data_IF_299109148677
#
_entry.id   IF_299109148677
#
_cell.length_a   1.000
_cell.length_b   1.000
_cell.length_c   1.000
_cell.angle_alpha   90.00
_cell.angle_beta   90.00
_cell.angle_gamma   90.00
#
_symmetry.space_group_name_H-M   'P 1'
#
loop_
_entity.id
_entity.type
_entity.pdbx_description
1 polymer ?
#
# COMPACT_ATOMS: atom_id res chain seq x y z
N UNK A 1 -19.32 -3.03 -20.12
CA UNK A 1 -20.22 -4.31 -20.37
C UNK A 1 -18.74 -5.11 -19.36
N UNK A 2 -18.64 -6.22 -18.54
CA UNK A 2 -17.42 -6.64 -17.44
C UNK A 2 -16.87 -7.71 -18.30
N UNK A 3 -15.93 -7.58 -17.72
CA UNK A 3 -14.30 -7.90 -18.36
C UNK A 3 -14.70 -9.75 -17.39
N UNK A 4 -15.29 -10.27 -17.37
CA UNK A 4 -15.09 -11.50 -16.91
C UNK A 4 -16.32 -12.36 -18.14
N UNK A 5 -16.20 -13.54 -18.26
CA UNK A 5 -16.91 -14.60 -18.97
C UNK A 5 -17.86 -15.35 -18.68
N UNK A 6 -19.04 -14.24 -18.56
CA UNK A 6 -20.47 -14.95 -18.16
C UNK A 6 -20.66 -16.47 -18.23
N UNK A 7 -20.36 -16.76 -19.38
CA UNK A 7 -20.43 -18.58 -19.99
C UNK A 7 -19.54 -19.31 -19.06
N UNK A 8 -18.20 -18.58 -18.91
CA UNK A 8 -17.36 -19.08 -17.55
C UNK A 8 -17.91 -19.79 -16.90
N UNK A 9 -18.55 -18.28 -15.96
CA UNK A 9 -19.14 -18.10 -14.67
C UNK A 9 -20.33 -19.67 -14.52
N UNK A 10 -20.85 -19.07 -15.57
CA UNK A 10 -22.09 -20.48 -15.76
C UNK A 10 -21.89 -21.46 -15.65
N UNK A 11 -21.10 -22.12 -16.01
CA UNK A 11 -20.59 -23.61 -16.54
C UNK A 11 -19.98 -23.82 -14.81
N UNK A 12 -19.16 -22.63 -13.90
CA UNK A 12 -18.44 -23.61 -13.22
C UNK A 12 -19.74 -23.30 -12.32
N UNK A 13 -20.80 -22.60 -11.86
CA UNK A 13 -21.93 -22.66 -10.99
C UNK A 13 -22.54 -23.88 -10.93
N UNK A 14 -22.77 -24.52 -12.63
CA UNK A 14 -23.48 -25.50 -13.00
C UNK A 14 -22.80 -27.09 -12.13
N UNK A 15 -21.06 -26.74 -12.46
CA UNK A 15 -21.13 -27.88 -11.81
C UNK A 15 -21.08 -27.50 -10.18
N UNK A 16 -20.90 -26.27 -9.60
CA UNK A 16 -20.71 -25.88 -7.66
C UNK A 16 -22.35 -27.20 -7.70
N UNK A 17 -23.41 -26.27 -8.57
CA UNK A 17 -24.53 -26.90 -7.77
C UNK A 17 -24.66 -28.46 -8.46
N UNK A 18 -24.26 -29.02 -8.98
CA UNK A 18 -24.21 -30.49 -9.23
C UNK A 18 -23.40 -31.20 -8.15
N UNK A 19 -22.50 -30.75 -7.54
CA UNK A 19 -21.40 -31.32 -6.53
C UNK A 19 -22.37 -30.85 -5.54
N UNK A 20 -22.98 -30.23 -4.97
CA UNK A 20 -23.27 -30.00 -3.73
C UNK A 20 -23.82 -30.88 -3.27
N UNK A 21 -23.97 -31.16 -1.99
CA UNK A 21 -24.77 -31.81 -1.17
C UNK A 21 -24.98 -31.11 0.29
N UNK A 22 -26.38 -31.28 0.06
CA UNK A 22 -27.16 -31.13 1.95
C UNK A 22 -26.33 -31.59 2.94
N UNK A 23 -25.90 -31.42 3.12
CA UNK A 23 -25.13 -32.01 4.88
C UNK A 23 -26.37 -33.28 5.64
N UNK A 24 -26.42 -34.08 5.35
CA UNK A 24 -26.98 -34.96 6.54
C UNK A 24 -26.76 -35.00 7.67
N UNK A 25 -27.32 -34.97 9.06
CA UNK A 25 -27.23 -35.50 10.06
C UNK A 25 -26.80 -36.84 10.02
N UNK A 26 -25.75 -37.73 9.43
CA UNK A 26 -25.39 -38.84 9.29
C UNK A 26 -24.35 -38.87 8.11
N UNK A 27 -22.94 -38.51 8.46
CA UNK A 27 -22.23 -38.82 7.73
C UNK A 27 -20.73 -40.19 8.30
N UNK A 28 -20.87 -40.65 7.00
CA UNK A 28 -20.07 -41.63 7.37
C UNK A 28 -18.32 -41.30 7.47
N UNK A 29 -17.64 -41.83 8.35
CA UNK A 29 -16.35 -41.20 7.78
C UNK A 29 -15.23 -41.55 7.22
N UNK A 30 -15.57 -42.60 6.29
CA UNK A 30 -14.82 -42.57 4.82
C UNK A 30 -14.94 -41.19 3.50
N UNK A 31 -16.08 -40.78 3.63
CA UNK A 31 -16.12 -39.30 2.68
C UNK A 31 -15.08 -38.00 3.47
N UNK A 32 -14.25 -38.00 2.89
CA UNK A 32 -13.25 -36.45 3.48
C UNK A 32 -13.78 -35.16 2.63
N UNK A 33 -15.31 -34.74 2.90
CA UNK A 33 -15.95 -33.31 2.47
C UNK A 33 -14.33 -32.23 2.18
N UNK A 34 -14.34 -31.78 1.19
CA UNK A 34 -13.45 -30.83 0.84
C UNK A 34 -13.70 -29.21 1.77
N UNK A 35 -14.68 -29.20 1.74
CA UNK A 35 -15.13 -27.87 2.41
C UNK A 35 -16.49 -27.97 2.84
N UNK A 36 -16.66 -27.04 4.20
CA UNK A 36 -18.51 -27.58 4.73
C UNK A 36 -18.32 -25.66 4.48
N UNK A 37 -19.58 -25.51 4.32
CA UNK A 37 -20.24 -24.05 3.87
C UNK A 37 -21.46 -24.00 4.68
N UNK A 38 -21.55 -22.57 5.50
CA UNK A 38 -22.47 -22.33 6.31
C UNK A 38 -23.09 -21.46 5.78
N UNK A 39 -24.56 -20.70 5.44
CA UNK A 39 -25.29 -19.35 5.33
C UNK A 39 -26.70 -19.32 5.73
N UNK A 40 -27.36 -18.52 6.64
CA UNK A 40 -28.42 -18.57 6.73
C UNK A 40 -29.10 -19.64 7.54
N UNK A 41 -28.51 -20.37 8.36
CA UNK A 41 -28.88 -21.71 9.07
C UNK A 41 -28.76 -22.91 7.90
N UNK A 42 -28.45 -22.68 6.75
CA UNK A 42 -28.26 -23.93 5.89
C UNK A 42 -26.45 -24.16 5.68
N UNK A 43 -26.81 -25.60 5.31
CA UNK A 43 -24.89 -26.21 5.46
C UNK A 43 -24.79 -26.75 4.03
N UNK A 44 -24.05 -26.46 3.49
CA UNK A 44 -23.86 -27.20 1.81
C UNK A 44 -22.03 -27.60 2.11
N UNK A 45 -21.84 -29.43 1.50
CA UNK A 45 -20.74 -29.51 1.61
C UNK A 45 -20.26 -29.48 -0.10
N UNK A 46 -19.08 -29.39 -0.59
CA UNK A 46 -18.38 -29.61 -1.85
C UNK A 46 -17.40 -30.75 -1.50
N UNK A 47 -17.33 -31.51 -2.77
CA UNK A 47 -16.23 -32.16 -3.08
C UNK A 47 -14.74 -31.34 -3.53
N UNK A 48 -13.69 -31.79 -3.72
CA UNK A 48 -12.92 -31.44 -4.33
C UNK A 48 -13.24 -30.44 -5.39
N UNK A 49 -14.11 -31.82 -6.60
CA UNK A 49 -14.35 -30.77 -7.71
C UNK A 49 -15.03 -29.92 -7.79
N UNK A 50 -15.90 -29.66 -7.20
CA UNK A 50 -17.21 -28.51 -6.67
C UNK A 50 -16.40 -27.21 -5.54
N UNK A 51 -15.26 -27.38 -4.83
CA UNK A 51 -14.25 -26.41 -4.69
C UNK A 51 -13.63 -25.71 -5.41
N UNK A 52 -13.06 -26.77 -6.86
CA UNK A 52 -11.83 -25.66 -7.74
C UNK A 52 -12.73 -25.17 -8.46
N UNK A 53 -14.53 -25.72 -8.84
CA UNK A 53 -15.15 -24.90 -9.38
C UNK A 53 -16.06 -23.48 -8.64
N UNK A 54 -15.60 -23.45 -7.25
CA UNK A 54 -16.04 -22.99 -6.65
C UNK A 54 -15.46 -21.30 -6.70
N UNK A 55 -13.51 -21.79 -6.68
CA UNK A 55 -12.78 -20.93 -6.48
C UNK A 55 -12.42 -20.54 -7.97
N UNK A 56 -12.71 -20.85 -8.96
CA UNK A 56 -13.06 -20.41 -10.23
C UNK A 56 -14.10 -19.40 -10.77
N UNK A 57 -15.19 -19.90 -10.56
CA UNK A 57 -15.88 -18.94 -9.74
C UNK A 57 -15.99 -17.86 -9.39
N UNK A 58 -15.69 -17.43 -8.21
CA UNK A 58 -15.07 -16.23 -7.14
C UNK A 58 -13.81 -15.42 -8.36
N UNK A 59 -12.87 -16.30 -8.42
CA UNK A 59 -11.75 -15.86 -8.97
C UNK A 59 -12.36 -14.86 -10.49
N UNK A 60 -13.35 -15.72 -11.46
CA UNK A 60 -13.68 -14.96 -12.33
C UNK A 60 -14.69 -13.73 -12.58
N UNK A 61 -15.79 -13.69 -11.25
CA UNK A 61 -15.79 -12.35 -10.57
C UNK A 61 -15.21 -11.49 -10.52
N UNK A 62 -13.88 -11.91 -9.73
CA UNK A 62 -12.90 -10.92 -9.38
C UNK A 62 -11.91 -10.28 -10.75
N UNK A 63 -12.22 -10.54 -11.64
CA UNK A 63 -11.58 -10.15 -12.90
C UNK A 63 -12.35 -8.79 -13.72
N UNK A 64 -13.64 -8.99 -12.61
CA UNK A 64 -14.11 -7.66 -13.39
C UNK A 64 -13.66 -6.26 -12.12
N UNK A 65 -13.54 -4.93 -13.14
CA UNK A 65 -12.76 -4.00 -12.23
C UNK A 65 -13.87 -3.56 -11.25
N UNK A 66 -15.24 -3.90 -11.59
CA UNK A 66 -15.97 -3.32 -10.40
C UNK A 66 -16.04 -4.20 -9.57
N UNK A 67 -16.41 -5.25 -9.93
CA UNK A 67 -16.30 -5.99 -8.35
C UNK A 67 -15.24 -6.30 -7.62
N UNK A 68 -14.38 -6.04 -8.01
CA UNK A 68 -12.78 -6.32 -7.35
C UNK A 68 -12.26 -4.63 -6.68
N UNK A 69 -13.05 -3.80 -7.39
CA UNK A 69 -12.66 -2.42 -6.54
C UNK A 69 -13.73 -2.36 -4.98
N UNK A 70 -15.18 -3.20 -5.11
CA UNK A 70 -16.07 -3.14 -4.25
C UNK A 70 -15.91 -3.75 -3.32
N UNK A 71 -15.51 -5.38 -3.49
CA UNK A 71 -15.77 -5.98 -2.35
C UNK A 71 -14.51 -6.60 -2.61
N UNK A 72 -14.11 -7.38 -1.26
CA UNK A 72 -13.62 -8.14 -0.49
C UNK A 72 -13.30 -9.89 -1.17
N UNK A 73 -12.93 -10.25 -1.50
CA UNK A 73 -12.73 -12.08 -2.18
C UNK A 73 -13.88 -12.63 -1.14
N UNK A 74 -13.33 -12.91 -0.17
CA UNK A 74 -14.39 -13.09 1.27
C UNK A 74 -15.69 -12.87 1.43
N UNK A 75 -15.78 -11.84 0.67
CA UNK A 75 -17.61 -11.53 0.42
C UNK A 75 -18.10 -11.88 -0.73
N UNK A 76 -17.15 -11.73 -1.87
CA UNK A 76 -17.67 -12.94 -3.21
C UNK A 76 -17.83 -14.28 -3.02
N UNK A 77 -17.00 -15.16 -1.80
CA UNK A 77 -17.34 -16.23 -1.76
C UNK A 77 -18.15 -16.43 -0.76
N UNK A 78 -18.93 -15.50 0.13
CA UNK A 78 -19.96 -15.54 1.15
C UNK A 78 -20.53 -14.84 0.30
N UNK A 79 -21.20 -14.12 0.25
CA UNK A 79 -22.24 -13.16 -0.80
C UNK A 79 -22.79 -13.38 -1.72
N UNK A 80 -22.09 -13.71 -2.60
CA UNK A 80 -21.95 -13.92 -4.13
C UNK A 80 -22.27 -15.47 -4.47
N UNK A 81 -20.87 -16.17 -4.46
CA UNK A 81 -21.15 -17.15 -4.79
C UNK A 81 -21.75 -18.02 -4.13
N UNK A 82 -21.49 -18.17 -2.38
CA UNK A 82 -22.24 -19.49 -1.54
C UNK A 82 -23.87 -18.63 -1.01
N UNK A 83 -24.76 -17.28 -1.42
CA UNK A 83 -25.47 -17.20 -1.00
C UNK A 83 -26.72 -17.57 -2.48
N UNK A 84 -26.17 -17.61 -3.58
CA UNK A 84 -26.69 -17.29 -5.18
C UNK A 84 -26.55 -19.60 -4.77
N UNK A 85 -25.76 -20.10 -4.52
CA UNK A 85 -26.04 -21.65 -4.57
C UNK A 85 -27.09 -22.24 -3.67
N UNK A 86 -26.84 -21.43 -2.19
CA UNK A 86 -27.33 -21.90 -1.51
C UNK A 86 -29.43 -21.63 -1.78
N UNK A 87 -29.28 -20.48 -1.76
CA UNK A 87 -30.97 -20.07 -2.43
C UNK A 87 -31.59 -20.66 -3.82
N UNK A 88 -30.55 -21.02 -4.64
CA UNK A 88 -31.22 -21.55 -5.55
C UNK A 88 -30.88 -23.33 -5.58
N UNK A 89 -30.57 -23.90 -4.56
CA UNK A 89 -30.12 -25.25 -4.93
C UNK A 89 -31.26 -26.25 -4.95
N UNK A 90 -32.77 -25.86 -4.26
CA UNK A 90 -33.82 -26.54 -4.21
C UNK A 90 -34.60 -26.30 -5.65
N UNK A 91 -34.64 -25.00 -6.51
CA UNK A 91 -35.25 -24.85 -7.90
C UNK A 91 -33.87 -25.58 -9.19
N UNK A 92 -32.90 -25.81 -8.22
CA UNK A 92 -32.24 -26.51 -9.30
C UNK A 92 -32.15 -27.92 -9.23
N UNK A 93 -32.27 -28.76 -8.49
CA UNK A 93 -32.77 -30.24 -8.07
C UNK A 93 -34.15 -30.64 -8.61
N UNK A 94 -34.88 -29.51 -8.37
CA UNK A 94 -36.54 -29.92 -9.35
C UNK A 94 -36.56 -29.36 -10.30
N UNK A 95 -35.52 -28.85 -10.78
CA UNK A 95 -35.18 -28.28 -12.46
C UNK A 95 -36.02 -27.39 -13.18
N UNK A 96 -36.62 -26.69 -12.25
CA UNK A 96 -36.98 -25.17 -12.40
C UNK A 96 -36.44 -23.78 -12.13
N UNK A 97 -34.69 -24.31 -12.41
CA UNK A 97 -33.92 -22.75 -12.52
C UNK A 97 -33.07 -22.76 -13.60
N UNK A 98 -33.58 -21.30 -14.31
CA UNK A 98 -32.83 -20.93 -14.96
C UNK A 98 -31.72 -20.61 -14.25
N UNK A 99 -30.33 -20.60 -14.82
CA UNK A 99 -29.36 -20.25 -13.76
C UNK A 99 -28.59 -19.19 -14.70
N UNK A 100 -28.88 -19.08 -16.03
CA UNK A 100 -28.49 -17.76 -16.58
C UNK A 100 -29.15 -16.41 -16.49
N UNK A 101 -30.62 -16.99 -16.50
CA UNK A 101 -31.53 -15.45 -16.10
C UNK A 101 -31.15 -14.89 -14.40
N UNK A 102 -31.27 -16.15 -13.61
CA UNK A 102 -30.83 -15.77 -12.22
C UNK A 102 -29.41 -15.08 -11.70
N UNK A 103 -28.73 -15.87 -12.81
CA UNK A 103 -27.30 -14.72 -12.27
C UNK A 103 -27.17 -13.92 -12.56
N UNK A 104 -27.96 -13.72 -14.04
CA UNK A 104 -27.31 -12.61 -14.79
C UNK A 104 -28.38 -11.11 -13.81
N UNK A 105 -29.49 -11.78 -12.98
CA UNK A 105 -30.32 -10.79 -12.10
C UNK A 105 -29.47 -10.39 -10.86
N UNK A 106 -28.98 -11.63 -10.58
CA UNK A 106 -27.47 -11.67 -9.46
C UNK A 106 -26.61 -10.16 -9.72
N UNK A 107 -26.13 -10.25 -10.40
CA UNK A 107 -25.09 -9.47 -11.06
C UNK A 107 -25.41 -8.09 -10.95
N UNK A 108 -26.74 -8.22 -11.83
CA UNK A 108 -26.98 -6.67 -12.01
C UNK A 108 -27.34 -5.98 -10.38
N UNK A 109 -28.19 -6.81 -9.44
CA UNK A 109 -27.93 -6.36 -8.25
C UNK A 109 -26.94 -5.46 -7.22
N UNK A 110 -26.02 -6.63 -7.50
CA UNK A 110 -24.73 -6.02 -6.87
C UNK A 110 -24.09 -5.22 -7.62
N UNK A 111 -23.95 -5.24 -9.35
CA UNK A 111 -23.41 -3.59 -9.89
C UNK A 111 -24.63 -2.98 -9.23
N UNK A 112 -25.75 -3.06 -9.21
CA UNK A 112 -26.13 -2.02 -7.97
C UNK A 112 -25.36 -1.39 -7.10
N UNK A 113 -24.33 -1.52 -6.71
CA UNK A 113 -23.74 -1.62 -5.31
C UNK A 113 -23.22 -0.05 -5.18
N UNK A 114 -24.03 0.95 -4.30
CA UNK A 114 -23.34 2.26 -4.49
C UNK A 114 -23.02 2.78 -2.73
N UNK A 115 -22.77 2.26 -2.12
CA UNK A 115 -22.74 2.31 -0.37
C UNK A 115 -21.22 2.92 -0.59
N UNK A 116 -21.24 3.81 0.60
CA UNK A 116 -20.17 4.57 0.86
C UNK A 116 -19.66 4.57 2.56
N UNK A 117 -18.50 4.77 2.79
CA UNK A 117 -18.09 4.95 3.62
C UNK A 117 -17.46 6.09 3.95
N UNK A 118 -17.62 7.37 5.19
CA UNK A 118 -16.38 7.82 6.15
C UNK A 118 -15.30 7.31 6.62
N UNK A 119 -14.52 6.66 6.23
CA UNK A 119 -13.41 6.05 7.37
C UNK A 119 -11.91 7.10 7.70
N UNK A 120 -12.30 6.48 8.92
CA UNK A 120 -11.18 7.92 9.83
C UNK A 120 -10.35 7.10 10.56
N UNK A 121 -8.86 7.10 10.43
CA UNK A 121 -7.95 6.45 10.85
C UNK A 121 -6.54 7.32 11.60
N UNK A 122 -6.81 6.72 12.80
CA UNK A 122 -5.60 7.82 13.61
C UNK A 122 -4.26 7.04 13.48
N UNK A 123 -3.69 8.49 12.95
CA UNK A 123 -2.39 8.79 12.55
C UNK A 123 -0.89 9.40 13.63
N UNK A 124 -0.19 8.65 14.03
CA UNK A 124 0.87 8.81 14.95
C UNK A 124 1.82 9.82 13.98
N UNK A 125 2.73 10.03 15.37
CA UNK A 125 4.26 10.78 14.53
C UNK A 125 4.14 11.62 14.27
N UNK A 126 3.10 12.67 14.03
CA UNK A 126 2.67 13.93 13.62
C UNK A 126 2.48 15.00 14.40
N UNK A 127 3.30 15.92 14.55
CA UNK A 127 3.03 17.29 15.44
C UNK A 127 2.02 18.25 14.53
N UNK A 128 0.85 18.36 14.42
CA UNK A 128 0.04 18.88 13.70
C UNK A 128 -0.42 20.70 14.12
N UNK A 129 0.91 21.52 13.68
CA UNK A 129 0.51 22.48 14.46
C UNK A 129 -0.53 23.54 13.28
N UNK A 130 -1.53 23.73 12.74
CA UNK A 130 -1.99 24.07 12.27
C UNK A 130 -3.60 24.08 12.39
N UNK A 131 -4.61 25.14 11.89
CA UNK A 131 -6.17 25.33 11.87
C UNK A 131 -6.64 24.83 10.25
N UNK A 132 -7.59 23.80 10.52
CA UNK A 132 -8.20 22.96 9.58
C UNK A 132 -7.52 21.61 9.23
N UNK A 133 -7.78 21.08 8.14
CA UNK A 133 -7.18 20.10 7.45
C UNK A 133 -6.23 20.62 6.46
N UNK A 134 -5.23 19.47 6.10
CA UNK A 134 -4.11 19.05 5.12
C UNK A 134 -4.18 18.16 4.35
N UNK A 135 -4.77 18.51 2.53
CA UNK A 135 -5.37 17.53 1.93
C UNK A 135 -3.84 16.84 1.52
N UNK A 136 -4.08 15.06 1.36
CA UNK A 136 -2.81 15.03 1.03
C UNK A 136 -3.35 13.51 -0.01
N UNK A 137 -3.07 13.86 -1.26
CA UNK A 137 -3.77 12.96 -2.22
C UNK A 137 -5.34 12.54 -1.90
N UNK A 138 -6.01 11.47 -1.64
CA UNK A 138 -7.41 11.24 -1.62
C UNK A 138 -7.91 11.43 -0.01
N UNK A 139 -6.67 11.57 0.63
CA UNK A 139 -6.91 11.74 2.23
C UNK A 139 -7.39 12.87 2.80
N UNK A 140 -8.04 13.44 3.65
CA UNK A 140 -7.54 14.69 4.36
C UNK A 140 -7.12 14.04 5.46
N UNK A 141 -5.84 15.08 6.32
CA UNK A 141 -5.72 14.64 7.87
C UNK A 141 -5.89 15.87 8.20
N UNK A 142 -6.33 15.88 9.81
CA UNK A 142 -6.77 16.80 10.58
C UNK A 142 -6.84 16.63 12.28
N UNK A 143 -7.20 17.13 13.09
CA UNK A 143 -7.37 17.14 14.55
C UNK A 143 -9.05 16.17 14.45
N UNK A 144 -9.14 15.23 14.47
CA UNK A 144 -10.40 15.03 14.72
C UNK A 144 -11.06 15.13 15.86
N UNK A 145 -12.27 15.53 15.56
CA UNK A 145 -13.75 16.50 16.74
C UNK A 145 -15.03 15.59 16.16
N UNK A 146 -15.54 15.39 17.13
CA UNK A 146 -16.82 14.96 16.84
C UNK A 146 -17.93 15.47 16.18
N UNK A 147 -17.91 17.16 16.66
CA UNK A 147 -18.85 17.89 16.08
C UNK A 147 -18.69 18.28 14.39
N UNK A 148 -17.48 17.43 13.84
CA UNK A 148 -17.31 17.37 12.45
C UNK A 148 -17.91 16.09 11.88
N UNK A 149 -18.79 15.10 12.63
CA UNK A 149 -19.04 13.97 11.92
C UNK A 149 -20.91 13.95 13.12
N UNK A 150 -21.40 13.55 11.76
CA UNK A 150 -22.61 13.24 12.43
C UNK A 150 -22.55 11.65 12.89
N UNK A 151 -22.55 11.65 14.41
CA UNK A 151 -22.71 10.52 14.97
C UNK A 151 -24.09 10.04 15.89
N UNK A 152 -25.04 10.77 15.53
CA UNK A 152 -26.30 11.43 16.01
C UNK A 152 -27.00 9.53 16.81
N UNK A 153 -26.98 8.41 15.79
CA UNK A 153 -27.27 7.63 15.79
C UNK A 153 -26.46 6.43 17.08
N UNK A 154 -25.01 6.39 16.36
CA UNK A 154 -23.96 5.27 17.05
C UNK A 154 -23.79 6.04 18.30
N UNK A 155 -23.63 7.04 19.00
CA UNK A 155 -23.45 7.77 20.21
C UNK A 155 -24.00 6.82 21.57
N UNK A 156 -25.16 6.25 21.30
CA UNK A 156 -25.46 5.21 22.02
C UNK A 156 -25.19 3.89 22.39
N UNK A 157 -24.23 3.49 21.98
CA UNK A 157 -23.53 2.27 22.11
C UNK A 157 -22.16 2.34 22.73
N UNK A 158 -22.35 2.30 24.65
CA UNK A 158 -21.13 2.61 24.65
C UNK A 158 -19.51 2.11 24.56
N UNK A 159 -19.54 0.82 24.14
CA UNK A 159 -18.12 0.78 23.57
C UNK A 159 -17.63 1.76 22.70
N UNK A 160 -18.54 2.23 21.18
CA UNK A 160 -18.19 3.24 20.45
C UNK A 160 -18.12 4.66 21.04
N UNK A 161 -19.09 5.08 21.91
CA UNK A 161 -18.91 6.45 22.51
C UNK A 161 -17.31 6.85 22.90
N UNK A 162 -17.18 5.32 23.91
CA UNK A 162 -15.71 5.34 24.34
C UNK A 162 -14.04 5.51 23.38
N UNK A 163 -14.55 4.73 22.34
CA UNK A 163 -13.66 4.90 21.22
C UNK A 163 -14.12 6.30 20.52
N UNK A 164 -14.65 6.62 20.34
CA UNK A 164 -14.85 8.00 19.96
C UNK A 164 -14.54 9.25 20.78
N UNK A 165 -14.61 9.06 22.04
CA UNK A 165 -14.18 9.85 23.07
C UNK A 165 -12.28 9.79 23.18
N UNK A 166 -12.04 8.48 22.60
CA UNK A 166 -10.34 8.67 22.50
C UNK A 166 -9.69 9.19 21.88
N UNK A 167 -10.39 9.42 20.70
CA UNK A 167 -9.92 10.19 19.11
C UNK A 167 -10.11 11.35 19.56
N UNK A 168 -10.81 12.27 20.75
CA UNK A 168 -10.97 13.60 20.37
C UNK A 168 -9.45 14.17 20.34
N UNK A 169 -9.39 15.31 19.37
CA UNK A 169 -7.68 15.67 19.51
C UNK A 169 -7.13 15.30 19.10
N UNK A 170 -7.39 13.90 18.61
CA UNK A 170 -6.26 13.10 18.23
C UNK A 170 -6.08 13.36 16.48
N UNK A 171 -4.85 12.99 15.75
CA UNK A 171 -4.56 13.63 14.77
C UNK A 171 -5.22 12.01 13.58
N UNK A 172 -6.18 12.43 12.95
CA UNK A 172 -7.09 11.54 12.47
C UNK A 172 -6.41 11.86 10.29
N UNK A 173 -6.31 10.51 9.84
CA UNK A 173 -7.08 10.31 8.34
C UNK A 173 -8.16 10.20 7.77
N UNK A 174 -8.60 10.83 7.00
CA UNK A 174 -10.14 10.47 6.83
C UNK A 174 -10.23 10.93 5.16
N UNK A 175 -11.16 9.44 4.75
CA UNK A 175 -11.30 9.38 3.41
C UNK A 175 -12.56 8.77 2.99
N UNK A 176 -13.42 9.20 2.16
CA UNK A 176 -14.92 8.72 1.54
C UNK A 176 -14.43 7.78 0.41
N UNK A 177 -14.98 6.23 0.61
CA UNK A 177 -14.64 5.41 -0.13
C UNK A 177 -15.95 4.59 -0.59
N UNK A 178 -16.13 4.02 -1.85
CA UNK A 178 -16.66 3.01 -2.02
C UNK A 178 -16.73 1.48 -1.96
N UNK A 179 -17.03 0.98 -2.00
CA UNK A 179 -16.99 -0.86 -1.20
C UNK A 179 -18.01 -1.38 0.05
N UNK A 180 -18.07 -2.40 -0.08
CA UNK A 180 -18.21 -3.28 1.23
C UNK A 180 -17.60 -2.50 2.83
N UNK A 181 -17.38 -2.92 3.58
CA UNK A 181 -17.10 -2.48 4.62
C UNK A 181 -15.97 -2.79 4.97
N UNK A 182 -15.34 -4.27 4.48
CA UNK A 182 -14.17 -4.73 4.63
C UNK A 182 -13.30 -4.08 3.61
N UNK A 183 -13.70 -3.83 2.13
CA UNK A 183 -12.89 -3.43 1.44
C UNK A 183 -13.07 -1.88 1.28
N UNK A 184 -13.70 -0.99 1.92
CA UNK A 184 -13.64 0.25 2.38
C UNK A 184 -12.71 0.46 3.17
N UNK A 185 -12.52 -0.30 4.30
CA UNK A 185 -11.56 -0.26 5.28
C UNK A 185 -10.33 -0.74 5.18
N UNK A 186 -9.77 -1.72 3.69
CA UNK A 186 -8.73 -2.05 3.18
C UNK A 186 -8.05 -0.78 2.53
N UNK A 187 -8.99 -0.10 1.27
CA UNK A 187 -8.94 0.78 0.61
C UNK A 187 -8.61 1.92 1.31
N UNK A 188 -9.79 2.33 2.85
CA UNK A 188 -8.77 3.50 3.48
C UNK A 188 -7.32 3.53 4.18
N UNK A 189 -7.24 2.26 4.24
CA UNK A 189 -5.90 1.84 5.32
C UNK A 189 -4.45 2.35 3.98
N UNK A 190 -4.69 1.47 2.41
CA UNK A 190 -3.81 2.00 1.31
C UNK A 190 -3.75 3.23 1.36
N UNK A 191 -4.43 3.64 1.11
CA UNK A 191 -4.86 5.37 0.88
C UNK A 191 -3.98 6.31 1.85
N UNK A 192 -4.43 6.06 2.73
CA UNK A 192 -3.74 6.45 4.25
C UNK A 192 -2.26 6.31 4.31
N UNK A 193 -1.88 5.03 4.16
CA UNK A 193 -0.59 4.64 4.11
C UNK A 193 0.25 4.95 2.56
N UNK A 194 -0.53 5.29 1.75
CA UNK A 194 -0.01 5.97 0.07
C UNK A 194 0.74 7.42 0.82
N UNK A 195 -0.21 8.35 1.56
CA UNK A 195 -0.09 9.42 1.92
C UNK A 195 0.86 10.10 2.90
N UNK A 196 1.00 8.44 4.11
CA UNK A 196 2.21 9.01 5.14
C UNK A 196 3.37 8.82 4.42
N UNK A 197 3.31 8.20 3.60
CA UNK A 197 4.50 7.72 2.86
C UNK A 197 5.60 9.14 1.95
N UNK A 198 4.06 9.69 1.29
CA UNK A 198 4.45 10.82 0.70
C UNK A 198 4.84 11.79 1.85
N UNK A 199 4.24 12.17 3.39
CA UNK A 199 4.85 13.02 4.26
C UNK A 199 6.32 12.61 4.62
N UNK A 200 6.97 11.33 4.69
CA UNK A 200 8.13 10.81 4.63
C UNK A 200 8.90 11.14 4.22
N UNK A 201 8.36 11.24 2.78
CA UNK A 201 10.06 12.06 1.42
C UNK A 201 10.61 13.71 3.05
N UNK A 202 9.37 14.45 3.04
CA UNK A 202 10.05 15.43 3.45
C UNK A 202 10.57 15.37 5.05
N UNK A 203 10.67 14.58 5.73
CA UNK A 203 11.22 13.97 6.81
C UNK A 203 12.67 15.06 6.90
N UNK A 204 13.38 14.69 5.95
CA UNK A 204 14.81 14.65 6.04
C UNK A 204 14.80 16.86 5.86
N UNK A 205 13.44 17.09 5.16
CA UNK A 205 13.78 18.78 5.35
C UNK A 205 13.54 19.82 6.54
N UNK A 206 13.25 18.97 7.44
CA UNK A 206 12.93 19.20 8.91
C UNK A 206 13.73 18.74 10.25
N UNK A 207 14.45 17.94 9.16
CA UNK A 207 15.26 17.45 10.71
C UNK A 207 16.75 16.89 10.35
N UNK A 208 17.49 17.48 11.42
CA UNK A 208 19.25 17.71 10.71
C UNK A 208 20.10 16.64 11.43
N UNK A 209 20.27 15.50 10.99
CA UNK A 209 21.06 13.95 11.77
C UNK A 209 20.27 12.98 12.33
N UNK A 210 20.31 11.90 12.46
CA UNK A 210 20.30 10.85 13.09
C UNK A 210 19.03 10.34 14.03
N UNK A 211 18.00 11.48 13.78
CA UNK A 211 16.79 11.32 14.22
C UNK A 211 15.54 10.64 13.45
N UNK A 212 15.21 9.54 13.97
CA UNK A 212 14.25 8.51 13.90
C UNK A 212 13.10 8.81 14.24
N UNK A 213 12.02 9.18 12.78
CA UNK A 213 10.73 9.52 12.61
C UNK A 213 9.62 8.40 12.01
N UNK A 214 9.49 8.49 13.25
CA UNK A 214 8.13 7.20 12.94
C UNK A 214 6.68 7.73 12.46
N UNK A 215 6.52 8.17 11.04
CA UNK A 215 4.55 8.76 10.66
C UNK A 215 4.06 7.50 10.51
N UNK A 216 3.53 6.88 11.06
CA UNK A 216 2.65 5.38 11.05
C UNK A 216 1.36 5.67 11.63
N UNK A 217 0.19 4.78 10.87
CA UNK A 217 -1.00 4.35 11.46
C UNK A 217 -0.89 4.27 13.02
N UNK A 218 -1.63 4.70 13.79
CA UNK A 218 -1.50 4.45 15.50
C UNK A 218 -1.18 3.35 15.69
N UNK A 219 -2.25 2.47 15.29
CA UNK A 219 -2.06 0.80 15.54
C UNK A 219 -1.07 0.24 14.98
N UNK A 220 0.01 0.85 14.75
CA UNK A 220 1.35 0.22 13.95
C UNK A 220 2.83 0.79 14.64
N UNK A 221 2.55 1.70 15.21
CA UNK A 221 3.42 2.57 16.38
C UNK A 221 3.82 1.51 17.55
N UNK A 222 5.00 1.05 17.59
CA UNK A 222 4.87 0.41 19.35
C UNK A 222 5.07 1.72 19.96
N UNK A 223 3.83 1.71 20.84
CA UNK A 223 3.73 2.74 21.73
C UNK A 223 4.15 1.56 22.91
N UNK A 224 5.23 1.71 23.11
CA UNK A 224 6.43 1.34 24.93
C UNK A 224 7.64 1.14 24.64
N UNK A 225 7.98 0.83 25.86
CA UNK A 225 9.58 0.71 26.16
C UNK A 225 10.20 -0.91 25.40
N UNK A 226 9.87 -1.17 24.64
CA UNK A 226 10.62 -2.98 23.86
C UNK A 226 11.90 -2.81 23.94
N UNK A 227 12.38 -3.17 24.93
CA UNK A 227 13.61 -3.38 24.68
C UNK A 227 14.05 -4.87 26.31
N UNK A 228 14.74 -5.85 25.41
CA UNK A 228 15.22 -6.46 26.07
C UNK A 228 15.37 -6.45 27.63
N UNK A 229 14.28 -7.50 28.94
CA UNK A 229 14.79 -7.18 30.42
C UNK A 229 15.98 -7.82 30.39
N UNK A 230 17.30 -7.90 31.10
CA UNK A 230 18.62 -8.15 31.34
C UNK A 230 18.60 -8.88 32.63
N UNK A 231 18.12 -9.93 33.19
CA UNK A 231 17.74 -10.74 34.86
C UNK A 231 19.28 -10.89 34.77
N UNK A 232 20.11 -10.63 35.85
CA UNK A 232 21.42 -11.14 36.66
C UNK A 232 21.01 -11.47 37.77
N UNK A 233 20.73 -13.24 37.33
CA UNK A 233 20.30 -14.30 38.13
C UNK A 233 21.55 -14.04 39.37
N UNK A 234 22.44 -14.19 39.67
CA UNK A 234 22.85 -14.10 40.82
C UNK A 234 22.58 -13.01 41.54
N UNK A 235 22.64 -11.89 41.33
CA UNK A 235 22.52 -10.61 42.13
C UNK A 235 21.21 -10.25 42.19
N UNK A 236 20.28 -10.77 41.46
CA UNK A 236 18.72 -10.46 41.58
C UNK A 236 18.39 -9.37 40.97
N UNK A 237 19.28 -8.16 40.02
CA UNK A 237 19.35 -7.51 39.42
C UNK A 237 18.76 -7.31 38.39
N UNK A 238 17.61 -6.44 37.91
CA UNK A 238 16.71 -6.46 36.21
C UNK A 238 17.84 -5.24 35.95
N UNK A 239 18.71 -5.57 34.58
CA UNK A 239 19.29 -4.44 33.90
C UNK A 239 18.20 -4.41 32.87
N UNK A 240 17.40 -3.15 33.02
CA UNK A 240 16.23 -2.82 31.84
C UNK A 240 17.58 -1.87 30.89
N UNK A 241 17.83 -2.23 29.68
CA UNK A 241 18.49 -2.36 28.19
C UNK A 241 16.48 -1.99 27.56
N UNK A 242 15.78 -1.41 28.23
CA UNK A 242 14.90 -0.24 27.31
C UNK A 242 15.76 0.92 26.45
N UNK A 243 15.94 0.83 25.20
CA UNK A 243 16.11 1.69 24.72
C UNK A 243 14.54 1.99 24.37
N UNK A 244 14.30 3.51 24.70
CA UNK A 244 13.45 4.11 23.89
C UNK A 244 13.91 4.73 22.99
N UNK A 245 12.90 4.09 21.78
CA UNK A 245 13.52 4.18 20.18
C UNK A 245 13.60 6.26 20.83
N UNK A 246 14.70 6.23 19.88
CA UNK A 246 15.68 7.15 19.97
C UNK A 246 14.56 8.55 20.25
N UNK A 247 14.04 9.11 20.83
CA UNK A 247 12.83 9.94 20.52
C UNK A 247 12.25 10.22 19.32
N UNK A 248 11.21 9.49 19.27
CA UNK A 248 10.55 9.15 18.16
C UNK A 248 10.28 11.15 17.76
N UNK A 249 10.87 11.60 17.18
CA UNK A 249 10.69 12.98 16.43
C UNK A 249 9.10 13.58 15.38
N UNK A 250 8.27 14.06 16.57
CA UNK A 250 7.15 13.75 15.12
C UNK A 250 7.91 14.94 13.82
N UNK A 251 7.10 14.53 12.97
CA UNK A 251 7.42 15.71 11.68
C UNK A 251 6.36 16.64 12.19
N UNK A 252 6.77 17.75 12.58
CA UNK A 252 5.90 18.98 12.91
C UNK A 252 5.39 19.41 11.50
N UNK A 253 4.20 19.61 11.45
CA UNK A 253 3.61 20.25 10.26
C UNK A 253 2.79 21.40 10.21
N UNK A 254 3.64 22.59 10.58
CA UNK A 254 2.96 24.08 10.77
C UNK A 254 2.88 25.22 9.06
N UNK A 255 2.77 26.30 9.02
CA UNK A 255 3.12 26.66 8.29
C UNK A 255 4.48 27.05 7.69
N UNK A 256 5.31 27.21 8.15
CA UNK A 256 6.68 27.19 7.65
C UNK A 256 7.16 26.22 7.29
N UNK A 257 6.86 24.72 7.74
CA UNK A 257 7.51 23.64 6.91
C UNK A 257 6.62 23.48 6.12
N UNK A 258 5.22 23.39 5.79
CA UNK A 258 4.37 23.24 4.77
C UNK A 258 4.76 24.05 3.71
N UNK A 259 4.91 25.13 3.73
CA UNK A 259 5.78 26.34 2.72
C UNK A 259 7.08 25.61 2.08
N UNK A 260 7.63 25.03 2.66
CA UNK A 260 9.13 24.57 2.50
C UNK A 260 8.71 22.93 1.92
N UNK A 261 7.85 22.61 1.95
CA UNK A 261 7.48 20.91 1.32
C UNK A 261 6.83 21.53 -0.42
N UNK A 262 5.93 22.38 -0.62
CA UNK A 262 5.50 22.83 -1.69
C UNK A 262 6.46 23.60 -2.29
N UNK A 263 7.66 24.21 -2.09
CA UNK A 263 8.69 24.41 -2.62
C UNK A 263 9.49 22.91 -3.19
N UNK A 264 9.34 21.78 -2.43
CA UNK A 264 9.82 20.64 -3.30
C UNK A 264 8.89 19.88 -3.67
N UNK A 265 7.73 20.08 -4.18
CA UNK A 265 6.95 19.80 -5.19
C UNK A 265 5.69 18.89 -4.29
N UNK A 266 5.24 19.55 -2.77
CA UNK A 266 4.57 18.43 -1.75
C UNK A 266 2.81 18.79 -2.83
N UNK A 267 2.59 19.74 -3.26
CA UNK A 267 1.10 20.11 -4.18
C UNK A 267 1.15 18.78 -5.44
N UNK A 268 2.17 18.75 -6.28
CA UNK A 268 2.51 18.18 -7.76
C UNK A 268 1.93 16.71 -7.25
N UNK A 269 3.04 15.98 -5.98
CA UNK A 269 2.90 15.03 -5.92
C UNK A 269 1.13 14.47 -4.99
N UNK A 270 0.84 15.38 -4.08
CA UNK A 270 -0.23 15.18 -3.92
C UNK A 270 -1.41 15.44 -4.67
N UNK A 271 -1.33 15.68 -5.78
CA UNK A 271 -1.91 16.21 -7.39
C UNK A 271 -1.60 14.36 -7.96
N UNK A 272 -0.93 14.22 -8.23
CA UNK A 272 -0.60 12.63 -8.82
C UNK A 272 -1.51 12.05 -8.01
N UNK A 273 -1.01 11.84 -6.59
CA UNK A 273 -2.30 10.79 -5.80
C UNK A 273 -3.36 10.54 -5.95
N UNK A 274 -3.98 11.64 -6.22
CA UNK A 274 -5.64 11.88 -6.64
C UNK A 274 -6.04 11.32 -8.22
N UNK A 275 -4.86 10.97 -9.09
CA UNK A 275 -5.13 11.11 -10.66
C UNK A 275 -5.70 9.57 -10.46
N UNK A 276 -6.55 9.23 -11.56
CA UNK A 276 -7.20 7.68 -11.79
C UNK A 276 -5.54 6.71 -12.04
N UNK A 277 -6.07 5.88 -12.61
CA UNK A 277 -4.65 4.77 -13.10
C UNK A 277 -3.89 5.17 -14.60
N UNK A 278 -5.68 5.61 -15.28
CA UNK A 278 -5.49 5.92 -16.90
C UNK A 278 -4.62 7.47 -16.95
N UNK A 279 -4.88 8.20 -16.37
CA UNK A 279 -4.78 9.94 -16.36
C UNK A 279 -3.07 9.91 -15.77
N UNK A 280 -2.09 8.69 -15.14
CA UNK A 280 -1.01 9.11 -14.54
C UNK A 280 0.04 8.47 -15.71
N UNK A 281 0.63 8.96 -16.50
CA UNK A 281 1.71 8.68 -17.22
C UNK A 281 2.20 7.28 -16.75
N UNK A 282 2.80 6.66 -17.55
CA UNK A 282 4.27 5.87 -16.98
C UNK A 282 5.29 6.29 -16.09
N UNK A 283 6.30 7.82 -16.41
CA UNK A 283 6.88 7.97 -16.15
C UNK A 283 6.15 8.62 -14.56
N UNK A 284 5.06 9.34 -14.47
CA UNK A 284 5.03 9.85 -13.20
C UNK A 284 4.44 8.67 -12.32
N UNK A 285 3.91 7.02 -12.40
CA UNK A 285 3.96 5.95 -12.02
C UNK A 285 5.15 5.64 -11.30
N UNK A 286 6.00 5.88 -12.03
CA UNK A 286 8.06 5.41 -11.40
C UNK A 286 8.05 6.59 -10.17
N UNK A 287 8.04 7.81 -10.91
CA UNK A 287 7.95 8.56 -9.53
C UNK A 287 7.00 8.64 -8.38
N UNK A 288 5.77 8.02 -8.27
CA UNK A 288 5.19 7.57 -6.98
C UNK A 288 5.86 6.18 -6.79
N UNK A 289 6.20 5.27 -7.39
CA UNK A 289 6.76 3.94 -6.94
C UNK A 289 8.19 4.69 -6.35
N UNK A 290 9.05 5.22 -7.07
CA UNK A 290 9.76 5.58 -6.34
C UNK A 290 9.83 6.18 -4.35
N UNK A 291 8.78 7.54 -4.81
CA UNK A 291 7.92 8.11 -3.21
C UNK A 291 7.44 6.54 -2.41
N UNK A 292 7.20 5.68 -2.81
CA UNK A 292 7.12 4.32 -2.17
C UNK A 292 8.01 3.76 -1.11
N UNK A 293 9.03 3.46 -2.55
CA UNK A 293 9.89 2.46 -1.60
C UNK A 293 11.23 3.64 -0.64
N UNK A 294 11.11 5.30 -1.20
CA UNK A 294 11.65 6.12 -0.44
C UNK A 294 10.77 6.16 0.66
N UNK A 295 9.54 6.34 0.84
CA UNK A 295 9.08 6.07 2.68
C UNK A 295 8.92 5.49 3.12
N UNK A 296 8.74 3.98 2.44
CA UNK A 296 9.28 2.72 3.20
C UNK A 296 10.45 2.59 3.44
N UNK A 297 11.78 2.87 3.33
CA UNK A 297 12.67 3.45 3.66
C UNK A 297 13.43 4.24 4.95
N UNK A 298 12.60 5.47 5.01
CA UNK A 298 12.64 5.79 5.97
C UNK A 298 11.77 5.49 7.66
N UNK A 299 10.65 4.42 7.29
CA UNK A 299 10.08 4.03 8.40
C UNK A 299 10.73 2.70 8.87
N UNK A 300 11.69 1.87 7.95
CA UNK A 300 12.31 0.86 8.70
C UNK A 300 13.31 1.31 9.85
N UNK A 301 13.96 0.21 10.45
CA UNK A 301 15.17 0.34 11.28
C UNK A 301 16.33 -0.29 11.27
N UNK A 302 16.28 -1.29 10.16
CA UNK A 302 17.17 -2.21 9.77
C UNK A 302 18.01 -1.20 8.57
N UNK A 303 19.36 -0.58 8.49
CA UNK A 303 20.32 0.04 8.00
C UNK A 303 20.48 -0.92 6.67
N UNK A 304 20.65 -1.77 6.67
CA UNK A 304 20.64 -2.74 5.48
C UNK A 304 19.36 -3.00 4.55
N UNK A 305 18.65 -2.86 5.02
CA UNK A 305 17.08 -2.88 4.67
C UNK A 305 17.02 -1.20 4.18
N UNK A 306 17.34 -0.26 4.36
CA UNK A 306 17.39 1.26 4.29
C UNK A 306 17.36 1.31 2.95
N UNK A 307 18.68 1.01 3.29
CA UNK A 307 19.85 1.07 1.86
C UNK A 307 19.52 0.48 0.84
N UNK A 308 18.82 -0.63 0.56
CA UNK A 308 18.26 -1.76 -0.41
C UNK A 308 17.26 -0.78 -1.07
N UNK A 309 16.17 -0.35 -0.16
CA UNK A 309 15.27 0.25 -0.67
C UNK A 309 15.42 1.46 -1.05
N UNK A 310 16.45 2.34 -0.97
CA UNK A 310 16.76 3.41 -1.79
C UNK A 310 17.95 3.28 -2.62
N UNK A 311 18.44 2.06 -2.76
CA UNK A 311 18.72 1.50 -4.21
C UNK A 311 17.51 1.22 -5.23
N UNK A 312 16.61 1.05 -4.70
CA UNK A 312 15.09 0.49 -5.36
C UNK A 312 15.02 1.69 -5.85
N UNK A 313 14.76 2.81 -5.23
CA UNK A 313 14.27 4.32 -5.35
C UNK A 313 15.06 4.57 -6.75
N UNK A 314 16.85 4.17 -6.83
CA UNK A 314 17.32 4.76 -7.82
C UNK A 314 17.45 3.52 -9.51
N UNK A 315 17.02 2.37 -9.12
CA UNK A 315 16.81 1.94 -10.10
C UNK A 315 15.37 1.75 -10.67
N UNK A 316 14.29 2.03 -9.96
CA UNK A 316 13.02 2.21 -10.80
C UNK A 316 13.02 3.75 -11.74
N UNK A 317 13.99 4.75 -11.10
CA UNK A 317 14.16 6.00 -11.46
C UNK A 317 14.77 6.54 -13.21
N UNK A 318 15.94 5.05 -13.06
CA UNK A 318 17.00 4.83 -13.97
C UNK A 318 17.55 3.50 -14.40
N UNK A 319 17.16 3.25 -13.62
CA UNK A 319 17.75 1.49 -14.82
C UNK A 319 16.82 1.51 -16.49
N UNK A 320 17.62 1.19 -17.13
CA UNK A 320 16.97 0.44 -18.55
C UNK A 320 16.90 -1.05 -18.15
N UNK A 321 16.00 -1.95 -19.08
CA UNK A 321 15.63 -2.62 -19.26
C UNK A 321 16.33 -3.76 -20.53
N UNK A 322 17.14 -3.24 -21.19
CA UNK A 322 17.79 -3.55 -22.60
C UNK A 322 18.65 -4.67 -21.69
N UNK A 323 19.01 -5.77 -22.46
CA UNK A 323 19.59 -6.99 -22.41
C UNK A 323 21.14 -6.46 -22.76
N UNK A 324 20.92 -5.48 -24.20
CA UNK A 324 22.10 -5.76 -25.60
C UNK A 324 23.30 -4.73 -25.41
N UNK A 325 23.67 -4.23 -23.73
CA UNK A 325 24.86 -3.14 -24.01
C UNK A 325 25.80 -3.76 -23.26
N UNK A 326 26.95 -3.70 -23.59
CA UNK A 326 28.90 -3.79 -23.08
C UNK A 326 28.49 -2.79 -21.96
N UNK A 327 27.65 -1.54 -21.47
CA UNK A 327 27.75 -1.68 -20.32
C UNK A 327 27.16 -2.24 -19.06
N UNK A 328 28.11 -2.27 -18.00
CA UNK A 328 27.31 -2.19 -16.56
C UNK A 328 26.00 -1.24 -16.62
N UNK A 329 24.97 -1.89 -16.02
CA UNK A 329 23.72 -1.53 -15.08
C UNK A 329 24.35 -0.31 -14.39
N UNK A 330 25.37 -0.77 -13.04
CA UNK A 330 25.72 0.23 -12.31
C UNK A 330 26.51 1.23 -13.68
N UNK A 331 27.46 1.18 -14.38
CA UNK A 331 27.97 2.58 -15.18
C UNK A 331 27.00 3.40 -15.97
N UNK A 332 25.66 3.46 -16.85
CA UNK A 332 24.55 3.50 -16.88
C UNK A 332 23.85 4.82 -15.98
N UNK A 333 23.53 3.89 -14.82
CA UNK A 333 23.03 4.44 -13.42
C UNK A 333 23.90 5.57 -12.82
N UNK A 334 25.17 5.43 -13.05
CA UNK A 334 25.68 6.21 -12.18
C UNK A 334 26.31 7.37 -12.99
N UNK A 335 26.68 7.45 -14.46
CA UNK A 335 26.62 8.47 -15.21
C UNK A 335 25.22 9.10 -15.36
N UNK A 336 23.80 8.89 -15.67
CA UNK A 336 22.88 9.29 -15.28
C UNK A 336 22.62 10.25 -13.96
N UNK A 337 23.00 9.47 -12.76
CA UNK A 337 22.64 10.38 -11.37
C UNK A 337 23.73 11.39 -11.65
N UNK A 338 25.25 11.36 -12.26
CA UNK A 338 25.69 12.49 -12.10
C UNK A 338 25.06 13.55 -13.06
N UNK A 339 24.74 12.83 -14.34
CA UNK A 339 24.53 14.11 -15.12
C UNK A 339 23.91 14.97 -14.42
N UNK A 340 22.45 14.29 -13.88
CA UNK A 340 21.47 14.93 -13.33
C UNK A 340 21.56 15.80 -12.10
N UNK A 341 22.58 15.27 -11.28
CA UNK A 341 22.18 15.93 -10.06
C UNK A 341 24.31 17.24 -10.18
N UNK A 342 24.41 16.83 -11.01
CA UNK A 342 26.11 17.68 -11.32
C UNK A 342 26.15 19.05 -12.09
N UNK A 343 26.38 20.16 -11.47
CA UNK A 343 26.70 21.17 -12.35
C UNK A 343 27.55 21.51 -13.58
N UNK A 344 28.76 21.18 -12.30
CA UNK A 344 30.21 21.13 -13.07
C UNK A 344 30.68 19.85 -13.81
N UNK A 345 31.63 19.65 -14.21
CA UNK A 345 32.50 18.21 -14.89
C UNK A 345 33.23 17.53 -13.86
N UNK A 346 33.72 18.36 -12.74
CA UNK A 346 34.31 18.01 -11.24
C UNK A 346 33.25 16.94 -10.46
N UNK A 347 32.68 17.95 -10.51
CA UNK A 347 31.52 17.62 -9.32
C UNK A 347 30.60 16.24 -9.97
N UNK A 348 30.32 16.14 -11.17
CA UNK A 348 29.55 15.17 -12.06
C UNK A 348 30.91 13.58 -12.01
N UNK A 349 32.36 14.04 -11.86
CA UNK A 349 33.15 12.95 -11.81
C UNK A 349 32.96 12.34 -10.49
N UNK A 350 33.16 13.42 -9.27
CA UNK A 350 32.56 13.06 -8.03
C UNK A 350 31.50 12.34 -7.43
N UNK A 351 30.32 12.43 -8.03
CA UNK A 351 29.17 12.08 -8.22
C UNK A 351 29.33 11.04 -8.71
N UNK A 352 29.75 10.33 -10.35
CA UNK A 352 29.83 9.30 -10.74
C UNK A 352 30.46 7.89 -10.10
N UNK A 353 31.95 8.68 -9.05
CA UNK A 353 32.65 7.66 -8.82
C UNK A 353 31.75 7.30 -7.18
N UNK A 354 30.92 8.45 -6.15
CA UNK A 354 30.46 7.83 -5.31
C UNK A 354 28.93 7.04 -5.51
N UNK A 355 28.46 7.04 -6.47
CA UNK A 355 27.56 5.91 -7.14
C UNK A 355 28.03 4.68 -7.20
N UNK A 356 29.28 4.66 -8.05
CA UNK A 356 29.97 3.10 -8.19
C UNK A 356 30.35 2.78 -6.88
N UNK A 357 30.67 3.03 -6.00
CA UNK A 357 30.99 2.93 -4.47
C UNK A 357 30.09 2.40 -3.85
N UNK A 358 28.50 2.81 -3.95
CA UNK A 358 27.41 2.65 -3.31
C UNK A 358 26.30 1.62 -4.04
N UNK A 359 26.54 0.75 -5.15
CA UNK A 359 26.74 -0.01 -5.83
C UNK A 359 27.11 -1.01 -5.68
N UNK A 360 28.67 -1.25 -5.48
CA UNK A 360 29.63 -2.04 -5.00
C UNK A 360 29.04 -2.68 -3.31
N UNK A 361 28.60 -1.85 -2.64
CA UNK A 361 27.80 -2.27 -1.36
C UNK A 361 26.92 -2.71 -1.68
N UNK A 362 25.32 -2.18 -2.58
CA UNK A 362 24.58 -2.78 -2.75
C UNK A 362 25.15 -4.51 -3.24
N UNK A 363 25.80 -4.74 -4.03
CA UNK A 363 26.06 -5.86 -4.70
C UNK A 363 26.81 -6.98 -3.50
N UNK A 364 27.82 -6.44 -2.79
CA UNK A 364 28.23 -6.76 -1.85
C UNK A 364 26.81 -7.54 -0.50
N UNK A 365 25.98 -6.68 -0.26
CA UNK A 365 24.45 -7.11 0.64
C UNK A 365 24.20 -8.27 0.19
N UNK A 366 23.70 -7.76 -1.55
CA UNK A 366 22.42 -8.94 -2.26
C UNK A 366 23.53 -10.10 -2.43
N UNK A 367 24.55 -9.99 -2.79
CA UNK A 367 25.39 -11.61 -3.14
C UNK A 367 26.75 -12.01 -2.25
N UNK A 368 27.21 -10.86 -1.53
CA UNK A 368 28.54 -11.23 -0.80
C UNK A 368 27.48 -11.38 0.53
N UNK A 369 26.99 -11.34 1.26
CA UNK A 369 26.55 -11.64 2.82
C UNK A 369 27.07 -10.47 3.29
N UNK A 370 27.19 -9.16 3.01
CA UNK A 370 27.89 -7.83 3.90
C UNK A 370 25.83 -7.85 4.54
N UNK A 371 26.08 -7.67 5.97
CA UNK A 371 25.12 -7.52 6.88
C UNK A 371 24.99 -6.07 7.34
N UNK A 372 26.07 -5.72 6.87
CA UNK A 372 26.37 -3.81 7.75
C UNK A 372 26.49 -3.00 6.58
N UNK A 373 26.03 -1.74 6.70
CA UNK A 373 25.91 -0.25 6.23
C UNK A 373 26.49 1.06 6.86
N UNK A 374 27.73 1.59 6.49
CA UNK A 374 28.50 2.60 7.08
C UNK A 374 26.94 3.95 6.62
N UNK A 375 26.80 4.54 8.21
CA UNK A 375 26.05 5.10 7.62
C UNK A 375 26.22 6.86 7.00
N UNK A 376 27.55 6.94 6.92
CA UNK A 376 28.08 7.41 5.33
C UNK A 376 27.67 7.44 4.34
N UNK A 377 27.51 6.00 4.04
CA UNK A 377 26.70 5.27 3.09
C UNK A 377 25.72 5.82 3.01
N UNK A 378 24.85 4.81 3.79
CA UNK A 378 23.30 5.58 4.12
C UNK A 378 22.57 6.71 3.81
N UNK A 379 23.64 7.59 4.64
CA UNK A 379 23.05 9.58 4.09
C UNK A 379 22.99 9.56 2.73
N UNK A 380 23.99 9.19 1.82
CA UNK A 380 24.89 9.40 0.75
C UNK A 380 23.61 9.07 -0.18
N UNK A 381 23.00 7.46 -0.40
CA UNK A 381 21.90 7.08 -1.46
C UNK A 381 21.13 7.71 -0.91
N UNK A 382 20.29 8.04 0.58
CA UNK A 382 19.16 8.57 0.79
C UNK A 382 19.36 9.81 0.52
N UNK A 383 20.35 10.97 0.00
CA UNK A 383 20.31 11.98 -0.06
C UNK A 383 19.85 12.31 -1.72
N UNK A 384 20.89 11.29 -2.80
CA UNK A 384 20.73 10.40 -3.86
C UNK A 384 19.54 10.66 -4.56
N UNK A 385 18.77 9.57 -3.69
CA UNK A 385 17.56 9.39 -4.15
C UNK A 385 16.85 10.46 -4.01
N UNK A 386 16.33 11.33 -2.64
CA UNK A 386 15.43 12.38 -2.22
C UNK A 386 15.67 13.79 -3.38
N UNK A 387 17.21 13.61 -4.03
CA UNK A 387 17.53 14.74 -4.95
C UNK A 387 16.81 14.22 -6.05
N UNK A 388 16.83 13.19 -6.56
CA UNK A 388 16.48 12.73 -8.01
C UNK A 388 15.07 12.78 -7.97
N UNK A 389 14.29 12.09 -6.97
CA UNK A 389 12.91 12.12 -6.92
C UNK A 389 12.44 13.60 -7.17
N UNK A 390 13.09 14.84 -6.71
CA UNK A 390 12.66 15.92 -6.50
C UNK A 390 13.23 16.77 -7.97
N UNK A 391 13.77 16.77 -8.82
CA UNK A 391 14.92 16.64 -9.92
C UNK A 391 13.76 16.14 -11.33
N UNK A 392 13.28 15.02 -10.79
CA UNK A 392 12.89 13.95 -11.88
C UNK A 392 10.98 14.72 -12.02
N UNK A 393 10.53 14.58 -10.53
CA UNK A 393 9.31 15.77 -10.06
C UNK A 393 8.72 16.77 -10.95
N UNK A 394 10.46 17.89 -10.70
CA UNK A 394 10.30 18.70 -11.93
C UNK A 394 9.87 18.69 -13.25
N UNK A 395 10.66 17.71 -13.96
CA UNK A 395 10.76 17.52 -15.14
C UNK A 395 9.60 16.41 -15.47
N UNK A 396 8.49 15.97 -14.79
CA UNK A 396 7.56 15.00 -15.10
C UNK A 396 6.72 15.73 -16.51
N UNK A 397 6.62 16.92 -16.55
CA UNK A 397 5.97 17.23 -18.45
C UNK A 397 6.82 17.05 -19.27
N UNK A 398 7.83 16.65 -19.17
CA UNK A 398 8.66 16.78 -19.78
C UNK A 398 8.43 15.36 -20.98
N UNK A 399 8.56 14.42 -20.14
CA UNK A 399 8.72 12.92 -20.65
C UNK A 399 7.34 12.74 -19.98
N UNK A 400 6.99 11.59 -20.86
CA UNK A 400 5.79 10.43 -20.74
C UNK A 400 6.12 9.14 -20.09
N UNK A 401 7.97 8.88 -20.65
CA UNK A 401 8.47 7.30 -20.03
C UNK A 401 9.65 7.57 -19.64
N UNK A 402 9.86 6.42 -19.13
CA UNK A 402 11.42 6.34 -18.26
C UNK A 402 12.66 6.22 -19.78
N UNK A 403 12.12 5.79 -20.67
CA UNK A 403 12.94 5.42 -22.03
C UNK A 403 13.30 7.16 -22.58
N UNK A 404 11.95 7.78 -22.65
CA UNK A 404 12.43 9.19 -23.26
C UNK A 404 13.48 10.13 -22.05
N UNK A 405 13.50 9.68 -21.07
CA UNK A 405 13.98 10.06 -20.19
C UNK A 405 15.55 10.10 -20.17
N UNK A 406 15.65 8.84 -19.87
CA UNK A 406 17.39 8.12 -20.19
C UNK A 406 17.78 8.64 -22.04
N UNK A 407 17.61 8.47 -22.66
CA UNK A 407 17.77 8.89 -24.02
C UNK A 407 18.33 10.33 -24.24
N UNK A 408 17.10 11.30 -23.38
CA UNK A 408 17.22 12.60 -23.13
C UNK A 408 18.94 12.63 -22.66
N UNK A 409 18.71 12.26 -21.75
CA UNK A 409 20.50 12.17 -21.09
C UNK A 409 21.60 11.88 -22.00
N UNK A 410 21.26 10.52 -22.48
CA UNK A 410 22.32 10.44 -23.81
C UNK A 410 22.77 11.09 -25.11
N UNK A 411 21.75 11.97 -25.28
CA UNK A 411 21.92 12.95 -26.51
C UNK A 411 22.46 14.01 -25.65
N UNK A 412 21.98 14.68 -24.28
CA UNK A 412 23.00 16.01 -23.35
C UNK A 412 23.78 15.18 -23.27
N UNK A 413 24.69 13.83 -23.20
CA UNK A 413 25.82 14.10 -23.11
C UNK A 413 26.83 14.00 -24.20
N UNK A 414 26.91 13.78 -25.14
CA UNK A 414 26.80 13.81 -26.65
C UNK A 414 27.42 14.97 -27.26
N UNK A 415 26.25 15.91 -26.95
CA UNK A 415 27.00 17.91 -26.74
C UNK A 415 27.80 17.94 -25.43
#
# INVERSE_FOLDING_TARGET
>A
MGNFSQSKLLRELEIILREAKRSPREFKVADRPARLFVSGGKSLILDDKGLDAFNNAVNEILKDDFFSANFTRKYVEDKIVMDFIINNYSSYLDGTLDIDARLSDEIQELRGFNERYQVIIPIGGIDFQRRGNLKVGNIEIGLFRKKDFSFRKLLTLSPVRTYLNGLEGQLVGTIDVAGEPLKAKEKALYEVARALKLLRLYVRAFHVKSTEVQIRILSQLMLGPGGPSLVDYPSKRILYSGELPAGIVPLTINKKNLEKMRRFGFNEISSLLRKELHDISPFEREILLAINWYGTAVDMTDPVLKFLNYAIVLEVLLSKQEKDSDRTITDKLAESVAFLLGKKYENRVEIKRDIKRLYGVRSSIVHGGKDFVQDRELRLIEYVALRLIIILLKKRSQFQTKQELLYWVEKKRLR
#
